data_IF_867380016509
#
_entry.id   IF_867380016509
#
_cell.length_a   1.000
_cell.length_b   1.000
_cell.length_c   1.000
_cell.angle_alpha   90.00
_cell.angle_beta   90.00
_cell.angle_gamma   90.00
#
_symmetry.space_group_name_H-M   'P 1'
#
loop_
_entity.id
_entity.type
_entity.pdbx_description
1 polymer ?
#
# COMPACT_ATOMS: atom_id res chain seq x y z
N UNK A 1 15.80 -24.96 -8.24
CA UNK A 1 15.50 -24.80 -6.09
C UNK A 1 15.07 -24.06 -5.54
N UNK A 2 14.51 -22.95 -6.06
CA UNK A 2 13.85 -21.61 -5.49
C UNK A 2 12.16 -22.36 -4.97
N UNK A 3 11.79 -23.40 -5.54
CA UNK A 3 10.92 -24.38 -5.12
C UNK A 3 10.62 -25.38 -5.21
N UNK A 4 11.73 -26.13 -5.10
CA UNK A 4 11.79 -27.33 -5.04
C UNK A 4 11.23 -28.07 -3.46
N UNK A 5 11.23 -27.27 -2.86
CA UNK A 5 10.85 -27.73 -1.16
C UNK A 5 9.61 -27.26 -1.12
N UNK A 6 8.90 -26.57 -2.59
CA UNK A 6 7.43 -26.21 -2.45
C UNK A 6 6.79 -26.74 -3.22
N UNK A 7 7.45 -28.48 -3.73
CA UNK A 7 6.79 -29.00 -4.47
C UNK A 7 6.59 -28.82 -5.91
N UNK A 8 7.56 -28.22 -6.01
CA UNK A 8 6.98 -27.76 -7.92
C UNK A 8 8.78 -28.83 -8.56
N UNK A 9 8.40 -29.97 -9.17
CA UNK A 9 9.32 -30.68 -9.67
C UNK A 9 9.95 -29.62 -11.26
N UNK A 10 11.32 -29.93 -11.70
CA UNK A 10 11.57 -29.52 -12.67
C UNK A 10 11.05 -29.42 -14.29
N UNK A 11 10.04 -30.56 -14.20
CA UNK A 11 8.91 -30.46 -15.25
C UNK A 11 8.05 -29.48 -15.02
N UNK A 12 7.76 -29.45 -13.95
CA UNK A 12 6.46 -28.39 -13.87
C UNK A 12 6.73 -26.96 -13.96
N UNK A 13 8.31 -26.59 -13.56
CA UNK A 13 8.78 -25.22 -13.83
C UNK A 13 8.63 -25.16 -14.94
N UNK A 14 9.28 -26.15 -15.87
CA UNK A 14 9.54 -25.80 -17.01
C UNK A 14 7.91 -25.34 -17.74
N UNK A 15 7.19 -25.79 -17.55
CA UNK A 15 6.07 -25.75 -17.97
C UNK A 15 5.05 -24.60 -17.65
N UNK A 16 5.37 -24.11 -16.49
CA UNK A 16 4.59 -22.56 -15.89
C UNK A 16 5.71 -21.84 -16.55
N UNK A 17 7.11 -21.77 -16.52
CA UNK A 17 8.06 -20.79 -17.18
C UNK A 17 7.31 -20.76 -18.81
N UNK A 18 6.69 -21.67 -19.82
CA UNK A 18 6.43 -21.53 -20.73
C UNK A 18 5.18 -20.90 -20.89
N UNK A 19 4.31 -20.42 -19.76
CA UNK A 19 2.96 -19.78 -20.38
C UNK A 19 2.74 -18.78 -19.38
N UNK A 20 3.46 -18.68 -17.90
CA UNK A 20 2.75 -17.62 -16.85
C UNK A 20 3.87 -16.33 -17.12
N UNK A 21 3.25 -15.35 -17.92
CA UNK A 21 4.12 -14.04 -18.07
C UNK A 21 4.66 -13.43 -17.25
N UNK A 22 3.97 -13.14 -16.10
CA UNK A 22 4.15 -12.83 -14.49
C UNK A 22 5.47 -13.62 -14.23
N UNK A 23 5.75 -14.75 -13.80
CA UNK A 23 6.98 -15.75 -13.77
C UNK A 23 8.02 -14.82 -14.55
N UNK A 24 7.75 -15.00 -16.17
CA UNK A 24 8.88 -14.88 -16.71
C UNK A 24 9.68 -13.84 -16.69
N UNK A 25 8.51 -12.75 -16.53
CA UNK A 25 9.34 -11.25 -16.26
C UNK A 25 9.94 -10.96 -14.68
N UNK A 26 9.34 -11.76 -13.83
CA UNK A 26 9.71 -11.95 -12.49
C UNK A 26 11.31 -12.88 -12.54
N UNK A 27 11.09 -13.87 -13.33
CA UNK A 27 12.94 -14.08 -13.48
C UNK A 27 13.77 -13.73 -14.34
N UNK A 28 13.43 -12.67 -15.37
CA UNK A 28 14.07 -11.68 -16.04
C UNK A 28 14.51 -10.55 -14.80
N UNK A 29 13.59 -10.34 -13.94
CA UNK A 29 14.16 -8.79 -13.15
C UNK A 29 15.51 -9.99 -11.77
N UNK A 30 14.91 -10.55 -11.36
CA UNK A 30 15.39 -11.47 -10.62
C UNK A 30 17.23 -11.68 -10.94
N UNK A 31 17.37 -12.31 -12.65
CA UNK A 31 18.38 -12.08 -12.91
C UNK A 31 18.88 -11.04 -13.52
N UNK A 32 18.15 -9.83 -13.43
CA UNK A 32 19.18 -8.41 -13.69
C UNK A 32 19.31 -8.45 -15.10
N UNK A 33 18.01 -9.09 -15.86
CA UNK A 33 17.98 -8.50 -17.41
C UNK A 33 16.95 -7.76 -17.95
N UNK A 34 16.37 -7.25 -16.58
CA UNK A 34 15.58 -5.81 -16.84
C UNK A 34 15.48 -4.90 -15.29
N UNK A 35 15.34 -3.66 -15.30
CA UNK A 35 15.48 -3.23 -14.16
C UNK A 35 13.91 -2.74 -13.40
N UNK A 36 13.00 -3.45 -13.92
CA UNK A 36 11.96 -3.05 -13.30
C UNK A 36 10.52 -4.02 -14.06
N UNK A 37 9.43 -4.72 -13.18
CA UNK A 37 8.35 -5.28 -14.03
C UNK A 37 7.05 -5.01 -13.70
N UNK A 38 6.01 -4.55 -14.55
CA UNK A 38 4.62 -4.16 -14.16
C UNK A 38 3.70 -5.43 -14.94
N UNK A 39 2.66 -6.27 -14.38
CA UNK A 39 2.17 -7.15 -13.93
C UNK A 39 0.51 -6.56 -13.90
N UNK A 40 -0.62 -7.99 -14.28
CA UNK A 40 -1.45 -7.74 -13.46
C UNK A 40 -3.10 -6.60 -14.42
N UNK A 41 -2.61 -7.05 -15.56
CA UNK A 41 -3.40 -6.37 -16.61
C UNK A 41 -4.53 -7.46 -16.62
N UNK A 42 -4.03 -8.56 -16.39
CA UNK A 42 -5.09 -9.89 -16.40
C UNK A 42 -4.83 -10.71 -15.08
N UNK A 43 -6.14 -10.88 -14.48
CA UNK A 43 -5.91 -11.94 -13.27
C UNK A 43 -5.82 -11.11 -11.79
N UNK A 44 -5.97 -11.24 -11.11
CA UNK A 44 -6.16 -11.33 -9.65
C UNK A 44 -4.53 -11.04 -8.97
N UNK A 45 -4.69 -9.77 -8.50
CA UNK A 45 -3.32 -9.24 -7.35
C UNK A 45 -2.62 -10.70 -6.91
N UNK A 46 -3.55 -11.29 -5.98
CA UNK A 46 -3.12 -12.58 -5.12
C UNK A 46 -2.19 -13.54 -6.18
N UNK A 47 -2.91 -14.04 -7.61
CA UNK A 47 -1.92 -14.90 -8.23
C UNK A 47 -0.65 -14.00 -8.66
N UNK A 48 -0.69 -12.79 -9.17
CA UNK A 48 0.34 -12.64 -9.49
C UNK A 48 1.29 -12.40 -7.68
N UNK A 49 1.34 -11.59 -6.83
CA UNK A 49 1.82 -11.86 -5.62
C UNK A 49 2.73 -13.14 -5.44
N UNK A 50 1.67 -14.35 -5.70
CA UNK A 50 2.29 -15.77 -5.46
C UNK A 50 3.57 -16.06 -5.92
N UNK A 51 3.44 -15.91 -7.49
CA UNK A 51 4.98 -15.44 -8.29
C UNK A 51 5.94 -15.29 -7.89
N UNK A 52 5.52 -13.41 -7.85
CA UNK A 52 6.52 -12.76 -7.13
C UNK A 52 7.06 -12.60 -5.96
N UNK A 53 6.49 -13.47 -5.07
CA UNK A 53 6.97 -14.09 -3.66
C UNK A 53 7.99 -15.20 -3.98
N UNK A 54 7.51 -15.70 -4.78
CA UNK A 54 8.38 -17.15 -5.29
C UNK A 54 9.74 -16.75 -5.71
N UNK A 55 9.84 -15.93 -6.35
CA UNK A 55 10.89 -15.36 -7.11
C UNK A 55 11.74 -14.07 -7.12
N UNK A 56 10.97 -12.89 -6.59
CA UNK A 56 11.94 -11.71 -5.82
C UNK A 56 11.52 -12.12 -4.85
N UNK A 57 10.86 -11.76 -4.24
CA UNK A 57 10.62 -12.13 -2.51
C UNK A 57 10.23 -10.81 -1.85
N UNK A 58 10.17 -10.83 -0.38
CA UNK A 58 10.24 -9.62 0.04
C UNK A 58 11.32 -9.11 0.15
N UNK A 59 11.81 -7.51 0.46
CA UNK A 59 12.97 -7.15 1.31
C UNK A 59 13.51 -7.55 2.34
N UNK A 60 14.31 -7.64 2.60
CA UNK A 60 15.48 -7.60 3.97
C UNK A 60 14.32 -6.78 5.10
N UNK A 61 14.05 -7.33 6.08
CA UNK A 61 13.17 -7.12 7.39
C UNK A 61 11.97 -6.31 7.11
N UNK A 62 11.23 -6.76 6.08
CA UNK A 62 10.18 -6.95 5.72
C UNK A 62 8.89 -7.78 5.68
N UNK A 63 8.35 -8.06 6.20
CA UNK A 63 7.03 -9.59 7.07
C UNK A 63 6.06 -9.05 5.78
N UNK A 64 5.37 -8.03 5.26
CA UNK A 64 4.24 -7.81 4.29
C UNK A 64 4.16 -7.11 3.62
N UNK A 65 3.35 -7.75 2.15
CA UNK A 65 3.37 -6.98 1.14
C UNK A 65 2.07 -5.80 1.14
N UNK A 66 2.27 -4.48 0.63
CA UNK A 66 1.49 -4.20 0.61
C UNK A 66 0.54 -3.29 -0.52
N UNK A 67 -0.14 -2.58 -0.73
CA UNK A 67 -0.67 -1.72 -2.02
C UNK A 67 -1.03 -0.20 -1.35
N UNK A 68 -0.30 0.00 -1.99
CA UNK A 68 -0.41 1.86 -2.04
C UNK A 68 -1.24 2.02 -2.97
N UNK A 69 -2.30 2.84 -3.41
CA UNK A 69 -2.81 3.62 -4.56
C UNK A 69 -2.85 5.37 -4.15
N UNK A 70 -2.20 6.42 -4.88
CA UNK A 70 -2.54 7.89 -4.99
C UNK A 70 -3.48 7.91 -5.58
N UNK A 71 -4.24 8.92 -5.12
CA UNK A 71 -5.28 9.89 -5.54
C UNK A 71 -5.18 11.41 -5.90
N UNK A 72 -5.27 11.99 -7.37
CA UNK A 72 -4.97 13.51 -7.61
C UNK A 72 -6.50 14.19 -7.19
N UNK A 73 -6.64 14.79 -6.03
CA UNK A 73 -7.80 15.57 -5.92
C UNK A 73 -7.60 16.56 -6.10
N UNK A 74 -8.88 17.64 -6.42
CA UNK A 74 -8.72 18.90 -6.63
C UNK A 74 -8.31 19.12 -5.54
N UNK A 75 -7.20 20.11 -5.49
CA UNK A 75 -6.85 20.91 -4.36
C UNK A 75 -5.54 20.05 -3.53
N UNK A 76 -5.53 18.96 -3.48
CA UNK A 76 -4.73 17.26 -2.75
C UNK A 76 -4.97 16.11 -3.50
N UNK A 77 -3.34 15.60 -3.07
CA UNK A 77 -3.02 14.54 -2.90
C UNK A 77 -3.00 13.55 -2.36
N UNK A 78 -3.66 12.26 -2.07
CA UNK A 78 -4.00 10.88 -0.68
C UNK A 78 -3.27 10.24 -1.20
N UNK A 79 -2.37 9.07 -0.54
CA UNK A 79 -2.45 8.17 -0.73
C UNK A 79 -3.12 7.27 0.51
N UNK A 80 -3.82 5.98 -0.03
CA UNK A 80 -4.15 5.23 0.83
C UNK A 80 -3.54 3.58 1.24
N UNK A 81 -3.45 3.16 1.95
CA UNK A 81 -3.23 1.89 2.15
C UNK A 81 -3.79 1.10 3.44
N UNK A 82 -3.97 -0.26 3.12
CA UNK A 82 -3.60 -1.14 2.18
C UNK A 82 -4.46 -1.60 1.53
N UNK A 83 -4.96 -1.56 0.40
CA UNK A 83 -6.06 -1.45 -0.28
C UNK A 83 -6.70 -2.86 -1.31
N UNK A 84 -5.49 -3.58 -1.70
CA UNK A 84 -5.43 -4.66 -2.12
C UNK A 84 -4.88 -6.11 -1.83
N UNK A 85 -4.11 -6.19 -0.82
CA UNK A 85 -3.11 -7.54 -0.09
C UNK A 85 -4.01 -8.20 0.70
N UNK A 86 -3.44 -7.11 2.16
CA UNK A 86 -4.27 -7.27 3.25
C UNK A 86 -5.53 -7.35 4.03
N UNK A 87 -6.21 -8.37 3.76
CA UNK A 87 -7.56 -8.86 4.36
C UNK A 87 -8.30 -7.87 5.86
N UNK A 88 -7.40 -8.29 6.72
CA UNK A 88 -8.01 -7.67 8.15
C UNK A 88 -6.28 -8.05 9.02
N UNK A 89 -5.52 -6.52 8.81
CA UNK A 89 -3.96 -6.38 8.96
C UNK A 89 -4.01 -6.85 10.52
N UNK A 90 -3.33 -7.36 11.14
CA UNK A 90 -2.85 -6.75 12.74
C UNK A 90 -1.85 -5.66 12.82
N UNK A 91 -1.84 -5.05 14.23
CA UNK A 91 -1.34 -3.41 14.44
C UNK A 91 -0.08 -3.65 14.06
N UNK A 92 0.84 -4.74 14.16
CA UNK A 92 2.32 -4.73 13.74
C UNK A 92 2.00 -4.91 12.43
N UNK A 93 1.45 -5.74 11.58
CA UNK A 93 1.23 -5.57 9.62
C UNK A 93 0.86 -3.84 9.52
N UNK A 94 0.05 -3.35 9.88
CA UNK A 94 -0.29 -1.92 9.81
C UNK A 94 0.85 -1.02 9.88
N UNK A 95 1.53 -0.93 11.08
CA UNK A 95 2.80 -0.43 11.36
C UNK A 95 3.83 -0.41 10.17
N UNK A 96 4.17 -1.69 9.69
CA UNK A 96 4.99 -2.03 8.63
C UNK A 96 4.73 -1.31 7.85
N UNK A 97 3.57 -1.49 7.16
CA UNK A 97 2.81 -1.26 6.18
C UNK A 97 2.98 0.89 5.69
N UNK A 98 2.38 0.75 7.13
CA UNK A 98 2.42 2.76 7.05
C UNK A 98 3.79 3.30 7.27
N UNK A 99 4.80 2.59 7.94
CA UNK A 99 6.25 2.78 7.82
C UNK A 99 6.40 2.92 6.28
N UNK A 100 6.55 1.90 5.32
CA UNK A 100 6.71 1.09 4.59
C UNK A 100 6.77 2.46 3.13
N UNK A 101 5.20 2.91 3.18
CA UNK A 101 3.76 3.80 2.97
C UNK A 101 4.95 5.51 2.81
N UNK A 102 5.06 5.73 4.00
CA UNK A 102 5.65 7.27 4.30
C UNK A 102 6.97 7.03 3.77
N UNK A 103 7.85 5.57 3.71
CA UNK A 103 9.19 5.68 3.11
C UNK A 103 9.32 5.90 1.64
N UNK A 104 8.18 5.46 0.73
CA UNK A 104 8.13 5.64 -0.23
C UNK A 104 7.26 6.84 -0.77
N UNK A 105 6.39 7.56 -0.09
CA UNK A 105 6.37 9.08 -0.31
C UNK A 105 7.50 9.92 -0.23
N UNK A 106 8.46 9.79 0.84
CA UNK A 106 9.56 10.63 0.59
C UNK A 106 10.16 10.31 -0.39
N UNK A 107 10.28 9.28 -1.16
CA UNK A 107 10.89 8.87 -2.48
C UNK A 107 10.22 9.89 -3.55
N UNK A 108 8.99 9.94 -3.36
CA UNK A 108 8.59 10.63 -4.37
C UNK A 108 8.81 12.43 -4.18
N UNK A 109 9.39 12.62 -3.37
CA UNK A 109 9.13 14.41 -2.45
C UNK A 109 8.18 14.33 -1.70
N UNK A 110 7.61 14.00 -1.23
CA UNK A 110 6.27 14.40 -0.51
C UNK A 110 6.94 13.94 1.03
N UNK A 111 6.73 14.64 1.91
CA UNK A 111 6.46 14.93 3.36
C UNK A 111 5.19 13.75 3.75
N UNK A 112 5.35 12.74 4.72
CA UNK A 112 4.11 12.02 4.65
C UNK A 112 3.73 12.75 6.18
N UNK A 113 2.41 12.82 6.09
CA UNK A 113 1.53 13.22 7.03
C UNK A 113 0.24 11.39 6.98
N UNK A 114 0.71 10.83 8.26
CA UNK A 114 0.22 9.77 8.18
C UNK A 114 -1.45 10.26 9.06
N UNK A 115 -2.17 9.70 8.63
CA UNK A 115 -3.73 9.84 9.68
C UNK A 115 -4.29 8.23 9.96
N UNK A 116 -4.31 7.27 10.97
CA UNK A 116 -4.63 6.14 11.55
C UNK A 116 -6.21 6.24 11.34
N UNK A 117 -7.01 5.76 10.24
CA UNK A 117 -8.60 6.08 10.43
C UNK A 117 -9.32 4.78 11.13
N UNK A 118 -10.19 5.16 11.37
CA UNK A 118 -10.76 4.09 12.05
C UNK A 118 -12.85 5.14 11.90
N UNK A 119 -13.52 4.11 12.42
CA UNK A 119 -14.95 4.78 13.14
C UNK A 119 -14.97 4.83 14.19
N UNK A 120 -14.12 4.66 15.08
CA UNK A 120 -13.67 5.62 16.42
C UNK A 120 -13.07 7.16 15.74
N UNK A 121 -12.83 7.96 16.70
CA UNK A 121 -12.53 9.63 16.43
C UNK A 121 -11.56 9.49 17.92
N UNK A 122 -10.81 9.22 17.94
CA UNK A 122 -9.60 9.33 19.78
C UNK A 122 -9.84 9.03 21.08
N UNK A 123 -10.44 7.92 20.80
CA UNK A 123 -10.78 7.10 22.00
C UNK A 123 -12.97 6.68 21.98
N UNK A 124 -13.21 7.36 21.32
CA UNK A 124 -14.99 7.27 21.17
C UNK A 124 -15.47 5.98 21.24
N UNK A 125 -14.65 4.95 21.07
CA UNK A 125 -14.93 3.78 20.73
C UNK A 125 -13.95 2.43 21.20
N UNK A 126 -14.23 1.57 21.67
CA UNK A 126 -13.33 0.77 22.00
C UNK A 126 -13.17 -0.88 21.37
N UNK A 127 -14.24 -0.54 20.10
CA UNK A 127 -14.10 -1.98 19.16
C UNK A 127 -12.71 -2.29 19.09
N UNK A 128 -12.70 -3.77 18.63
CA UNK A 128 -11.28 -4.20 18.18
C UNK A 128 -10.45 -3.64 17.45
N UNK A 129 -11.71 -3.12 16.08
CA UNK A 129 -10.91 -2.04 15.01
C UNK A 129 -10.25 -0.77 15.49
N UNK A 130 -11.20 -0.39 16.52
CA UNK A 130 -10.57 1.14 17.55
C UNK A 130 -9.24 0.69 17.93
N UNK A 131 -8.97 -0.38 19.11
CA UNK A 131 -7.85 0.01 19.74
C UNK A 131 -6.55 -0.94 18.73
N UNK A 132 -6.96 -1.64 17.85
CA UNK A 132 -5.95 -2.45 17.14
C UNK A 132 -5.16 -0.79 16.18
N UNK A 133 -6.18 0.04 15.98
CA UNK A 133 -5.33 1.44 15.21
C UNK A 133 -4.61 2.19 16.38
N UNK A 134 -5.25 1.84 17.53
CA UNK A 134 -4.08 2.97 18.75
C UNK A 134 -3.07 2.27 19.07
N UNK A 135 -3.43 0.74 18.95
CA UNK A 135 -1.80 -0.08 18.89
C UNK A 135 -1.09 0.18 18.02
N UNK A 136 -1.26 0.29 16.96
CA UNK A 136 -0.80 0.59 15.55
C UNK A 136 -0.19 2.12 15.82
N UNK A 137 -0.83 3.11 16.24
CA UNK A 137 0.00 4.34 16.56
C UNK A 137 1.60 4.30 17.63
N UNK A 138 1.01 3.51 18.71
CA UNK A 138 2.21 3.02 19.42
C UNK A 138 3.41 2.43 19.03
N UNK A 139 3.05 1.88 18.32
CA UNK A 139 3.99 0.79 17.94
C UNK A 139 4.50 1.63 16.52
N UNK A 140 4.30 2.20 15.21
CA UNK A 140 4.52 3.35 14.63
C UNK A 140 5.89 4.80 15.63
N UNK A 141 4.60 5.08 17.08
CA UNK A 141 5.86 5.78 17.30
C UNK A 141 7.27 5.79 17.62
N UNK A 142 6.90 4.23 18.09
CA UNK A 142 8.57 3.60 18.35
C UNK A 142 9.45 3.38 17.32
N UNK A 143 8.45 2.81 16.09
CA UNK A 143 9.47 2.56 15.00
C UNK A 143 10.02 3.21 13.77
N UNK A 144 9.28 4.17 14.03
CA UNK A 144 9.48 5.52 13.30
C UNK A 144 8.77 7.26 14.05
N UNK A 145 9.58 7.17 15.10
CA UNK A 145 9.75 8.93 15.64
C UNK A 145 10.04 9.64 14.68
N UNK A 146 10.36 9.60 13.16
CA UNK A 146 10.42 10.92 12.71
C UNK A 146 9.03 11.13 11.47
N UNK A 147 7.88 10.22 11.44
CA UNK A 147 6.72 10.06 11.08
C UNK A 147 5.91 11.06 11.98
N UNK A 148 5.19 11.79 11.32
CA UNK A 148 4.11 12.58 11.55
C UNK A 148 2.83 11.91 11.28
N UNK A 149 2.59 11.18 12.60
CA UNK A 149 1.61 10.38 12.34
C UNK A 149 0.44 10.58 13.80
N UNK A 150 -0.68 10.54 13.69
CA UNK A 150 -1.68 10.12 14.39
C UNK A 150 -3.03 9.59 14.18
N UNK A 151 -4.05 9.68 15.43
CA UNK A 151 -4.61 8.58 15.31
C UNK A 151 -5.39 7.74 16.68
N UNK A 152 -6.40 6.96 16.82
CA UNK A 152 -7.21 6.61 15.33
C UNK A 152 -8.29 7.96 15.24
N UNK A 153 -8.45 7.97 14.14
CA UNK A 153 -9.91 9.25 13.68
C UNK A 153 -10.09 8.98 12.42
N UNK A 154 -11.63 9.88 12.43
CA UNK A 154 -12.32 9.64 11.31
C UNK A 154 -11.42 10.60 10.19
N UNK A 155 -12.43 10.14 9.04
CA UNK A 155 -11.84 10.67 7.52
C UNK A 155 -11.66 12.24 7.42
N UNK A 156 -12.64 12.91 7.90
CA UNK A 156 -13.18 14.04 7.91
C UNK A 156 -11.89 14.51 8.85
N UNK A 157 -11.71 14.24 9.68
CA UNK A 157 -10.69 14.62 10.93
C UNK A 157 -9.04 14.60 10.44
N UNK A 158 -8.95 13.54 9.75
CA UNK A 158 -7.81 13.42 8.82
C UNK A 158 -7.99 15.09 7.64
N UNK A 159 -8.50 15.00 7.08
CA UNK A 159 -8.40 15.65 5.46
C UNK A 159 -9.14 17.14 6.29
N UNK A 160 -9.60 17.36 7.26
CA UNK A 160 -9.93 18.88 7.81
C UNK A 160 -9.00 19.12 8.78
N UNK A 161 -7.77 19.75 8.69
CA UNK A 161 -6.48 20.28 9.81
C UNK A 161 -7.37 21.05 10.77
N UNK A 162 -8.30 22.04 10.47
CA UNK A 162 -9.27 23.20 10.43
C UNK A 162 -10.14 22.64 12.23
N UNK A 163 -10.82 21.27 11.71
CA UNK A 163 -11.72 20.93 12.60
C UNK A 163 -10.59 19.82 13.36
N UNK A 164 -9.73 19.31 12.89
CA UNK A 164 -8.98 18.60 13.93
C UNK A 164 -8.49 19.29 15.19
N UNK A 165 -7.67 20.39 14.66
CA UNK A 165 -7.03 21.51 15.91
C UNK A 165 -7.76 21.87 16.65
N UNK A 166 -9.31 22.15 16.22
CA UNK A 166 -10.60 22.01 17.52
C UNK A 166 -10.74 21.18 18.38
N UNK A 167 -11.18 20.19 17.59
CA UNK A 167 -11.07 18.46 18.43
C UNK A 167 -9.74 18.28 19.32
N UNK A 168 -8.90 17.79 18.58
CA UNK A 168 -7.36 17.85 19.18
C UNK A 168 -6.46 18.92 19.21
N UNK A 169 -6.07 19.73 19.93
CA UNK A 169 -5.26 20.87 19.52
C UNK A 169 -3.93 20.40 19.71
N UNK A 170 -3.13 19.48 20.73
CA UNK A 170 -2.29 18.71 20.37
C UNK A 170 -2.08 17.55 19.44
N UNK A 171 -2.24 17.42 18.65
CA UNK A 171 -2.07 16.45 17.76
C UNK A 171 -1.48 16.46 16.96
N UNK A 172 -0.46 15.45 16.92
CA UNK A 172 1.09 15.91 16.06
C UNK A 172 0.78 16.56 14.51
N UNK A 173 -0.05 16.28 13.79
CA UNK A 173 -0.01 15.93 12.01
C UNK A 173 -0.02 17.90 12.45
N UNK A 174 0.52 18.14 11.50
CA UNK A 174 0.47 19.80 10.74
C UNK A 174 -0.45 19.97 9.36
N UNK A 175 -1.10 20.41 9.46
CA UNK A 175 -2.02 20.77 7.99
C UNK A 175 -3.14 19.52 7.59
N UNK A 176 -2.89 19.33 6.37
CA UNK A 176 -4.17 18.02 6.19
C UNK A 176 -2.77 16.48 5.64
N UNK A 177 -3.47 15.41 6.27
CA UNK A 177 -3.01 14.20 6.06
C UNK A 177 -3.16 14.35 4.74
N UNK A 178 -1.87 13.23 4.22
CA UNK A 178 -1.49 13.13 2.99
C UNK A 178 -1.55 11.20 2.82
N UNK A 179 -1.42 10.96 3.92
CA UNK A 179 -1.13 9.28 4.13
C UNK A 179 -2.43 8.71 4.96
N UNK A 180 -3.09 8.29 4.08
CA UNK A 180 -4.72 7.43 4.97
C UNK A 180 -4.53 5.59 5.17
N UNK A 181 -4.45 5.36 6.42
CA UNK A 181 -4.19 4.22 6.98
C UNK A 181 -5.34 3.47 7.42
N UNK A 182 -6.26 2.66 6.25
CA UNK A 182 -7.17 1.99 6.87
C UNK A 182 -7.44 0.60 7.23
N UNK A 183 -8.22 0.43 8.56
CA UNK A 183 -7.88 -0.63 9.25
C UNK A 183 -7.92 -2.00 8.84
N UNK A 184 -8.75 -2.12 7.83
CA UNK A 184 -8.65 -3.43 6.37
C UNK A 184 -9.13 -2.91 5.17
N UNK A 185 -9.23 -4.35 4.13
CA UNK A 185 -9.39 -3.98 2.81
C UNK A 185 -10.42 -3.46 2.16
N UNK A 186 -11.24 -3.76 3.13
CA UNK A 186 -13.02 -3.30 3.11
C UNK A 186 -13.05 -1.72 2.89
N UNK A 187 -12.64 -1.47 3.94
CA UNK A 187 -12.62 0.32 4.08
C UNK A 187 -11.56 0.62 3.06
N UNK A 188 -10.42 0.20 2.81
CA UNK A 188 -9.60 0.81 1.82
C UNK A 188 -9.89 0.49 0.72
N UNK A 189 -10.37 -0.10 0.41
CA UNK A 189 -11.07 -0.27 -1.23
C UNK A 189 -12.31 0.46 -1.76
N UNK A 190 -13.25 0.01 -0.19
CA UNK A 190 -14.40 1.07 -0.75
C UNK A 190 -13.98 2.65 -0.77
N UNK A 191 -13.40 2.82 0.01
CA UNK A 191 -13.06 4.23 0.62
C UNK A 191 -12.22 4.81 -1.17
N UNK A 192 -11.03 4.00 -1.54
CA UNK A 192 -10.48 4.57 -2.71
C UNK A 192 -11.00 4.39 -3.98
N UNK A 193 -12.20 3.27 -4.52
CA UNK A 193 -13.28 3.17 -5.09
C UNK A 193 -14.07 4.43 -5.29
N UNK A 194 -14.86 4.87 -3.86
CA UNK A 194 -15.51 6.12 -3.58
C UNK A 194 -14.41 7.67 -4.47
N UNK A 195 -13.53 7.71 -3.55
CA UNK A 195 -12.72 8.86 -3.76
C UNK A 195 -12.56 9.26 -5.17
N UNK A 196 -12.11 7.90 -5.71
CA UNK A 196 -11.69 7.69 -6.96
C UNK A 196 -12.66 8.52 -8.13
N UNK A 197 -13.84 7.71 -8.37
CA UNK A 197 -14.72 8.09 -8.75
C UNK A 197 -15.77 9.26 -8.56
N UNK A 198 -15.66 9.76 -7.10
CA UNK A 198 -16.56 10.73 -7.08
C UNK A 198 -15.93 12.19 -6.86
N UNK A 199 -14.56 11.82 -6.72
CA UNK A 199 -13.75 13.33 -6.45
C UNK A 199 -12.85 13.36 -6.97
N UNK A 200 -12.17 12.67 -7.87
CA UNK A 200 -10.56 12.16 -8.53
C UNK A 200 -10.62 12.33 -10.04
N UNK A 201 -11.90 12.50 -10.65
CA UNK A 201 -11.88 12.76 -11.92
C UNK A 201 -11.30 11.17 -12.62
N UNK A 202 -11.12 10.19 -11.88
CA UNK A 202 -10.50 8.92 -12.22
C UNK A 202 -8.92 9.11 -12.41
N UNK A 203 -8.09 9.83 -11.45
CA UNK A 203 -6.64 10.12 -11.87
C UNK A 203 -6.06 9.53 -10.50
N UNK A 204 -5.21 8.30 -10.72
CA UNK A 204 -5.61 7.81 -9.34
C UNK A 204 -3.67 6.75 -10.16
N UNK A 205 -2.44 7.00 -9.26
CA UNK A 205 -1.48 6.43 -9.72
C UNK A 205 -1.36 5.13 -8.08
N UNK A 206 -0.85 3.98 -9.08
CA UNK A 206 -0.88 2.78 -7.99
C UNK A 206 -1.88 1.66 -9.15
N UNK A 207 -2.05 0.60 -8.46
CA UNK A 207 -1.55 0.30 -7.01
C UNK A 207 0.06 -0.15 -7.19
N UNK A 208 1.03 0.45 -6.34
CA UNK A 208 2.37 0.59 -5.50
C UNK A 208 2.29 -0.47 -4.68
N UNK A 209 3.13 -1.77 -5.41
CA UNK A 209 3.26 -2.85 -4.42
C UNK A 209 4.70 -2.53 -3.03
N UNK A 210 4.45 -2.10 -2.11
CA UNK A 210 4.87 -2.18 -1.08
C UNK A 210 5.77 -3.65 -0.61
N UNK A 211 7.28 -3.14 -0.24
CA UNK A 211 7.74 -4.65 0.82
C UNK A 211 8.18 -5.80 -0.37
N UNK A 212 8.55 -5.14 -1.59
CA UNK A 212 9.31 -5.96 -2.55
C UNK A 212 10.51 -5.78 -2.52
N UNK A 213 11.31 -6.99 -2.71
CA UNK A 213 12.82 -6.77 -2.81
C UNK A 213 13.81 -6.12 -4.22
N UNK A 214 12.96 -5.76 -5.15
CA UNK A 214 13.11 -5.54 -6.47
C UNK A 214 11.93 -4.87 -7.28
N UNK A 215 11.67 -3.29 -7.67
CA UNK A 215 11.01 -2.99 -8.19
C UNK A 215 9.45 -3.61 -9.20
N UNK A 216 8.39 -3.98 -8.58
CA UNK A 216 7.52 -5.28 -9.23
C UNK A 216 6.39 -4.33 -8.54
N UNK A 217 5.39 -4.06 -9.46
CA UNK A 217 4.20 -3.80 -9.43
C UNK A 217 2.93 -4.42 -9.74
N UNK A 218 1.94 -4.48 -9.31
CA UNK A 218 0.78 -5.49 -10.29
C UNK A 218 -0.35 -4.31 -10.02
N UNK A 219 -0.78 -4.00 -11.33
CA UNK A 219 -1.44 -3.78 -11.88
C UNK A 219 -2.61 -4.14 -11.53
N UNK A 220 -4.33 -3.72 -11.78
CA UNK A 220 -5.23 -4.43 -11.93
C UNK A 220 -5.76 -4.07 -13.28
N UNK A 221 -6.79 -5.29 -13.98
CA UNK A 221 -7.46 -4.88 -14.99
C UNK A 221 -8.00 -3.39 -15.63
N UNK A 222 -8.27 -3.09 -15.02
CA UNK A 222 -9.13 -1.45 -14.73
C UNK A 222 -7.60 -0.40 -15.12
N UNK A 223 -6.70 -0.77 -15.15
CA UNK A 223 -5.80 0.11 -15.08
C UNK A 223 -5.81 0.63 -16.90
N UNK A 224 -5.60 2.34 -16.63
CA UNK A 224 -5.83 2.71 -17.97
C UNK A 224 -4.18 2.86 -18.49
N UNK A 225 -4.52 3.57 -20.20
CA UNK A 225 -2.87 3.53 -20.83
C UNK A 225 -1.90 4.40 -19.88
N UNK A 226 -2.70 5.43 -19.21
CA UNK A 226 -2.17 6.62 -18.46
C UNK A 226 -1.75 6.07 -17.18
N UNK A 227 -2.58 5.44 -16.73
CA UNK A 227 -2.13 4.48 -15.46
C UNK A 227 -0.64 3.65 -15.85
N UNK A 228 -0.59 2.95 -16.73
CA UNK A 228 0.53 2.01 -17.23
C UNK A 228 1.63 3.22 -17.40
N UNK A 229 1.71 3.98 -18.32
CA UNK A 229 2.85 5.19 -18.88
C UNK A 229 3.39 5.43 -17.31
N UNK A 230 2.39 6.05 -16.26
CA UNK A 230 2.61 6.57 -14.84
C UNK A 230 3.17 5.41 -14.15
N UNK A 231 2.98 4.00 -13.90
CA UNK A 231 3.23 2.88 -13.46
C UNK A 231 5.17 2.85 -13.81
N UNK A 232 5.15 2.69 -14.73
CA UNK A 232 6.23 2.85 -15.58
C UNK A 232 7.40 3.84 -15.27
N UNK A 233 7.40 4.77 -15.32
CA UNK A 233 8.12 6.03 -14.96
C UNK A 233 8.58 5.98 -13.50
N UNK A 234 7.10 5.37 -12.52
CA UNK A 234 7.80 5.04 -11.09
C UNK A 234 8.47 4.03 -10.99
N UNK A 235 8.06 2.74 -12.12
CA UNK A 235 9.04 1.38 -11.52
C UNK A 235 10.84 1.40 -11.44
N UNK A 236 10.92 2.69 -12.28
CA UNK A 236 12.38 2.74 -12.97
C UNK A 236 12.79 4.34 -12.55
#
# INVERSE_FOLDING_TARGET
>A
RMTERKGVTQQLAKIEMRRRLTLISAMLLHKGEVDGMLCGTWGTTATHLQYIDQVIGKRAGVKTYACMNGLILPGRQVMLVDTHVNYDPTAEQLAEITIMAAQEMCRFGLTPKAALLSHSNFGTSNCPSAVKMRDTLALIQQLAPWLEVDGEMHGDTALDAGYRKQLMPHSPLTGEANLLVLPNIDAANISYNLLKTAAGGGIAIGPVLLGAAKPVHVLTPSATVRRIVNMTALTV
#
